data_IF_455487072462
#
_entry.id   IF_455487072462
#
_cell.length_a   1.000
_cell.length_b   1.000
_cell.length_c   1.000
_cell.angle_alpha   90.00
_cell.angle_beta   90.00
_cell.angle_gamma   90.00
#
_symmetry.space_group_name_H-M   'P 1'
#
loop_
_entity.id
_entity.type
_entity.pdbx_description
1 polymer ?
#
# COMPACT_ATOMS: atom_id res chain seq x y z
N UNK A 1 39.39 6.63 3.40
CA UNK A 1 39.22 7.60 2.76
C UNK A 1 37.45 6.89 2.27
N UNK A 2 36.73 8.03 1.78
CA UNK A 2 35.51 7.79 1.22
C UNK A 2 36.02 7.38 -0.41
N UNK A 3 35.01 6.65 -1.09
CA UNK A 3 35.11 6.65 -2.61
C UNK A 3 34.74 7.97 -3.04
N UNK A 4 35.88 8.07 -4.50
CA UNK A 4 35.63 8.97 -5.34
C UNK A 4 34.57 9.63 -5.93
N UNK A 5 33.96 10.70 -5.88
CA UNK A 5 32.52 11.08 -6.26
C UNK A 5 31.77 12.30 -5.05
N UNK A 6 30.77 12.83 -6.15
CA UNK A 6 30.39 14.01 -5.56
C UNK A 6 29.50 13.68 -4.07
N UNK A 7 29.16 12.40 -4.04
CA UNK A 7 28.02 11.49 -2.84
C UNK A 7 28.86 10.50 -2.55
N UNK A 8 29.48 10.34 -2.51
CA UNK A 8 29.99 8.95 -1.39
C UNK A 8 29.43 8.25 -0.49
N UNK A 9 28.35 8.84 -0.02
CA UNK A 9 27.67 8.21 0.95
C UNK A 9 26.65 8.79 0.84
N UNK A 10 25.62 7.27 0.48
CA UNK A 10 24.18 7.48 -0.05
C UNK A 10 23.13 7.92 1.05
N UNK A 11 23.24 8.14 2.36
CA UNK A 11 22.17 8.87 3.37
C UNK A 11 22.61 10.23 3.52
N UNK A 12 23.81 11.34 2.69
CA UNK A 12 24.18 12.49 2.80
C UNK A 12 23.72 13.02 1.58
N UNK A 13 23.50 14.05 1.68
CA UNK A 13 23.14 15.08 0.43
C UNK A 13 24.61 15.09 -0.14
N UNK A 14 24.92 15.67 -1.66
CA UNK A 14 25.98 15.80 -2.35
C UNK A 14 26.87 17.03 -1.84
N UNK A 15 28.04 16.87 -1.68
CA UNK A 15 29.10 17.43 -0.81
C UNK A 15 29.07 19.04 -1.39
N UNK A 16 28.85 18.94 -2.38
CA UNK A 16 28.28 20.28 -3.00
C UNK A 16 27.78 21.48 -2.21
N UNK A 17 26.45 20.27 -1.87
CA UNK A 17 25.39 21.06 -0.85
C UNK A 17 25.23 21.18 0.22
N UNK A 18 26.52 20.32 0.84
CA UNK A 18 26.50 20.38 2.06
C UNK A 18 27.37 22.30 2.36
N UNK A 19 26.44 22.73 3.11
CA UNK A 19 27.01 24.14 3.91
C UNK A 19 27.13 23.89 5.03
N UNK A 20 28.02 24.98 5.41
CA UNK A 20 28.12 24.84 7.36
C UNK A 20 26.89 25.82 7.83
N UNK A 21 26.29 25.35 8.79
CA UNK A 21 25.53 26.06 9.82
C UNK A 21 25.84 27.47 10.06
N UNK A 22 25.40 28.48 9.86
CA UNK A 22 25.41 29.63 10.67
C UNK A 22 24.82 29.59 12.17
N UNK A 23 26.08 29.83 12.76
CA UNK A 23 25.20 29.75 14.25
C UNK A 23 23.60 30.53 14.99
N UNK A 24 22.98 29.81 15.39
CA UNK A 24 21.73 29.69 15.64
C UNK A 24 21.61 30.29 17.05
N UNK A 25 21.47 31.42 17.95
CA UNK A 25 21.48 32.11 19.08
C UNK A 25 20.29 31.39 19.62
N UNK A 26 20.91 31.02 21.31
CA UNK A 26 19.68 30.71 22.19
C UNK A 26 18.51 31.44 22.58
N UNK A 27 17.64 30.89 22.06
CA UNK A 27 16.05 31.81 22.03
C UNK A 27 15.25 31.73 20.88
N UNK A 28 16.09 31.42 19.68
CA UNK A 28 15.12 31.32 18.78
C UNK A 28 14.54 30.46 18.21
N UNK A 29 13.26 30.31 17.55
CA UNK A 29 12.03 29.30 17.59
C UNK A 29 12.77 28.23 16.46
N UNK A 30 11.55 27.27 16.94
CA UNK A 30 12.13 25.68 15.94
C UNK A 30 12.11 25.87 14.62
N UNK A 31 11.26 26.87 13.95
CA UNK A 31 11.31 27.30 12.53
C UNK A 31 12.95 27.62 11.82
N UNK A 32 13.29 28.38 12.58
CA UNK A 32 14.68 28.37 12.40
C UNK A 32 16.10 27.43 12.51
N UNK A 33 15.70 26.64 13.39
CA UNK A 33 16.40 25.70 13.99
C UNK A 33 16.95 24.45 12.41
N UNK A 34 18.16 23.87 12.43
CA UNK A 34 18.41 23.62 10.86
C UNK A 34 17.61 22.39 11.10
N UNK A 35 16.38 22.10 10.03
CA UNK A 35 16.11 21.23 9.66
C UNK A 35 16.88 19.76 9.06
N UNK A 36 17.42 18.98 9.50
CA UNK A 36 17.91 17.90 9.13
C UNK A 36 17.06 17.16 7.94
N UNK A 37 16.92 17.66 6.79
CA UNK A 37 16.78 17.33 5.78
C UNK A 37 17.82 15.97 5.40
N UNK A 38 17.41 14.87 6.03
CA UNK A 38 18.05 13.36 5.40
C UNK A 38 18.09 13.16 4.15
N UNK A 39 18.68 13.54 3.07
CA UNK A 39 18.68 13.93 1.28
C UNK A 39 18.67 12.45 1.25
N UNK A 40 17.94 11.39 2.01
CA UNK A 40 17.52 10.02 1.14
C UNK A 40 16.15 10.88 0.32
N UNK A 41 15.61 11.63 -0.56
CA UNK A 41 15.05 11.39 -1.19
C UNK A 41 15.54 10.36 -2.33
N UNK A 42 15.97 9.05 -2.23
CA UNK A 42 15.86 8.30 -3.01
C UNK A 42 14.57 8.27 -4.31
N UNK A 43 14.82 8.85 -5.08
CA UNK A 43 13.27 8.90 -5.97
C UNK A 43 12.59 7.36 -6.44
N UNK A 44 13.37 6.37 -5.94
CA UNK A 44 12.74 4.72 -5.67
C UNK A 44 13.44 4.88 -4.31
N UNK A 45 11.87 4.05 -3.67
CA UNK A 45 11.51 3.72 -2.18
C UNK A 45 12.12 1.92 -2.36
N UNK A 46 12.79 1.94 -1.54
CA UNK A 46 13.45 -0.16 -1.49
C UNK A 46 12.33 -0.98 -1.15
N UNK A 47 12.44 -1.96 -2.18
CA UNK A 47 11.54 -2.97 -2.00
C UNK A 47 11.19 -3.56 0.01
N UNK A 48 11.44 -3.22 0.80
CA UNK A 48 11.55 -3.73 2.09
C UNK A 48 10.66 -2.54 2.34
N UNK A 49 10.56 -1.24 2.10
CA UNK A 49 10.43 0.33 2.35
C UNK A 49 8.95 0.14 1.34
N UNK A 50 8.32 -0.11 0.54
CA UNK A 50 7.38 0.05 0.00
C UNK A 50 6.79 -1.76 0.20
N UNK A 51 5.51 -1.16 0.54
CA UNK A 51 4.51 -2.69 0.71
C UNK A 51 4.12 -3.62 0.09
N UNK A 52 4.88 -3.51 -0.99
CA UNK A 52 5.14 -4.65 -2.36
C UNK A 52 4.70 -6.26 -1.75
N UNK A 53 3.59 -6.51 -2.34
CA UNK A 53 3.62 -8.28 -1.99
C UNK A 53 4.71 -8.83 -2.94
N UNK A 54 4.92 -10.08 -2.06
CA UNK A 54 5.64 -11.10 -3.02
C UNK A 54 4.85 -12.56 -2.72
N UNK A 55 4.77 -12.99 -4.11
CA UNK A 55 3.70 -13.86 -3.91
C UNK A 55 4.53 -15.65 -4.57
N UNK A 56 6.00 -15.81 -4.20
CA UNK A 56 7.35 -16.48 -4.61
C UNK A 56 6.65 -17.95 -3.49
N UNK A 57 6.53 -17.20 -2.48
CA UNK A 57 6.11 -18.40 -2.03
C UNK A 57 4.50 -18.18 -1.23
N UNK A 58 3.84 -19.45 -1.15
CA UNK A 58 2.38 -19.65 -0.67
C UNK A 58 2.42 -19.04 0.55
N UNK A 59 3.06 -18.88 1.19
CA UNK A 59 2.95 -17.62 2.80
C UNK A 59 2.46 -16.31 2.61
N UNK A 60 3.14 -15.51 1.60
CA UNK A 60 2.80 -14.45 1.30
C UNK A 60 1.00 -14.30 0.86
N UNK A 61 0.69 -14.87 -0.29
CA UNK A 61 -0.32 -15.01 -0.67
C UNK A 61 -1.35 -15.24 0.63
N UNK A 62 -1.21 -16.11 1.18
CA UNK A 62 -2.23 -16.56 2.12
C UNK A 62 -2.06 -15.32 3.26
N UNK A 63 -1.03 -14.60 3.55
CA UNK A 63 -0.91 -13.45 4.38
C UNK A 63 -1.77 -12.69 3.97
N UNK A 64 -1.70 -12.24 2.38
CA UNK A 64 -2.47 -11.04 2.10
C UNK A 64 -3.79 -11.09 1.72
N UNK A 65 -4.22 -12.69 1.37
CA UNK A 65 -5.82 -13.10 1.44
C UNK A 65 -6.50 -12.75 2.90
N UNK A 66 -5.92 -13.58 3.80
CA UNK A 66 -5.79 -13.51 5.41
C UNK A 66 -6.28 -12.20 6.02
N UNK A 67 -5.03 -10.59 5.34
CA UNK A 67 -5.56 -9.79 5.67
C UNK A 67 -6.66 -8.87 5.20
N UNK A 68 -7.13 -9.19 3.84
CA UNK A 68 -8.02 -8.62 3.07
C UNK A 68 -9.26 -9.01 3.77
N UNK A 69 -9.57 -10.63 3.97
CA UNK A 69 -11.00 -11.18 5.03
C UNK A 69 -10.75 -10.45 6.61
N UNK A 70 -9.45 -10.15 7.05
CA UNK A 70 -9.63 -9.27 7.99
C UNK A 70 -9.84 -8.03 8.47
N UNK A 71 -9.50 -7.20 7.04
CA UNK A 71 -9.87 -5.67 6.82
C UNK A 71 -12.10 -5.66 6.49
N UNK A 72 -12.62 -6.48 5.59
CA UNK A 72 -13.72 -7.16 5.54
C UNK A 72 -14.54 -6.40 6.43
N UNK A 73 -14.22 -7.83 7.92
CA UNK A 73 -14.84 -7.73 8.58
C UNK A 73 -14.47 -6.26 9.91
N UNK A 74 -14.17 -5.58 9.69
CA UNK A 74 -13.79 -4.04 9.85
C UNK A 74 -14.84 -2.91 9.13
N UNK A 75 -15.55 -3.94 8.77
CA UNK A 75 -16.44 -2.68 7.64
C UNK A 75 -17.75 -2.35 8.33
N UNK A 76 -18.31 -1.10 8.74
CA UNK A 76 -17.93 0.37 7.71
C UNK A 76 -17.24 0.89 8.10
N UNK A 77 -16.22 0.47 9.15
CA UNK A 77 -15.38 1.36 9.99
C UNK A 77 -14.45 2.30 9.70
N UNK A 78 -13.28 0.97 8.36
CA UNK A 78 -11.96 0.94 8.16
C UNK A 78 -12.65 0.60 6.62
N UNK A 79 -13.09 1.02 5.80
CA UNK A 79 -13.88 1.14 4.56
C UNK A 79 -12.56 1.58 3.33
N UNK A 80 -12.18 2.66 3.33
CA UNK A 80 -10.79 2.93 3.07
C UNK A 80 -9.82 1.91 2.92
N UNK A 81 -9.19 1.56 3.90
CA UNK A 81 -8.49 1.04 4.10
C UNK A 81 -8.57 -0.86 3.35
N UNK A 82 -9.51 -1.67 3.64
CA UNK A 82 -10.71 -2.44 3.13
C UNK A 82 -10.41 -2.18 1.31
N UNK A 83 -10.43 -1.39 1.02
CA UNK A 83 -10.77 -0.95 -0.17
C UNK A 83 -9.41 -0.64 -1.22
N UNK A 84 -8.65 -0.14 -0.30
CA UNK A 84 -6.99 -0.11 -0.59
C UNK A 84 -6.48 -1.46 -0.36
N UNK A 85 -6.64 -2.48 0.09
CA UNK A 85 -6.43 -3.54 0.50
C UNK A 85 -6.39 -4.54 -0.69
N UNK A 86 -7.94 -4.12 -1.12
CA UNK A 86 -8.68 -5.27 -1.67
C UNK A 86 -8.05 -4.78 -3.30
N UNK A 87 -7.85 -3.38 -3.61
CA UNK A 87 -7.11 -3.16 -5.01
C UNK A 87 -5.95 -3.01 -5.48
N UNK A 88 -4.68 -2.91 -4.35
CA UNK A 88 -3.74 -3.85 -4.13
C UNK A 88 -3.37 -5.68 -4.63
N UNK A 89 -4.37 -6.20 -3.71
CA UNK A 89 -4.29 -7.41 -4.33
C UNK A 89 -4.78 -7.80 -5.77
N UNK A 90 -6.01 -6.99 -6.50
CA UNK A 90 -6.35 -7.30 -7.60
C UNK A 90 -4.84 -6.38 -8.39
N UNK A 91 -4.46 -5.54 -8.20
CA UNK A 91 -3.43 -4.85 -9.30
C UNK A 91 -2.19 -5.70 -9.19
N UNK A 92 -2.19 -6.48 -8.05
CA UNK A 92 -1.03 -7.47 -8.47
C UNK A 92 -1.08 -8.23 -9.02
N UNK A 93 -2.44 -9.09 -8.75
CA UNK A 93 -3.01 -10.41 -9.89
C UNK A 93 -2.66 -9.90 -10.99
N UNK A 94 -3.48 -9.05 -11.71
CA UNK A 94 -3.39 -8.62 -12.98
C UNK A 94 -2.07 -8.13 -13.44
N UNK A 95 -1.19 -7.76 -12.76
CA UNK A 95 0.14 -7.43 -12.76
C UNK A 95 1.10 -8.98 -13.59
N UNK A 96 0.63 -9.77 -13.06
CA UNK A 96 1.29 -11.43 -12.70
C UNK A 96 0.76 -11.67 -13.21
N UNK A 97 -0.34 -11.64 -14.29
CA UNK A 97 -1.89 -12.74 -14.79
C UNK A 97 -2.03 -13.52 -14.51
N UNK A 98 -2.14 -13.41 -13.14
CA UNK A 98 -2.69 -14.58 -12.22
C UNK A 98 -4.34 -13.92 -12.23
N UNK A 99 -5.53 -14.43 -13.17
CA UNK A 99 -6.60 -14.23 -13.26
C UNK A 99 -7.41 -15.25 -12.70
N UNK A 100 -7.02 -16.05 -12.28
CA UNK A 100 -7.46 -17.08 -11.44
C UNK A 100 -7.82 -17.13 -9.62
N UNK A 101 -7.15 -15.61 -9.69
CA UNK A 101 -7.05 -15.80 -7.81
C UNK A 101 -8.28 -14.48 -7.71
N UNK A 102 -9.06 -14.09 -8.99
CA UNK A 102 -9.96 -13.06 -8.56
C UNK A 102 -10.65 -13.54 -8.54
N UNK A 103 -10.97 -14.73 -9.45
CA UNK A 103 -12.27 -15.77 -8.95
C UNK A 103 -11.99 -16.62 -7.86
N UNK A 104 -11.01 -16.85 -6.99
CA UNK A 104 -10.53 -17.54 -5.60
C UNK A 104 -10.97 -16.45 -4.79
N UNK A 105 -10.89 -15.00 -4.72
CA UNK A 105 -11.40 -13.77 -4.01
C UNK A 105 -12.07 -13.71 -3.83
N UNK A 106 -13.24 -14.48 -5.06
CA UNK A 106 -15.11 -13.89 -4.71
C UNK A 106 -15.62 -15.13 -4.31
N UNK A 107 -14.73 -16.40 -4.81
CA UNK A 107 -15.46 -17.37 -3.62
C UNK A 107 -15.24 -17.58 -2.81
N UNK A 108 -13.87 -16.65 -1.66
CA UNK A 108 -13.42 -16.42 -0.27
C UNK A 108 -14.62 -15.48 0.16
N UNK A 109 -14.70 -14.34 -0.07
CA UNK A 109 -15.73 -13.23 -0.05
C UNK A 109 -16.87 -13.89 0.39
N UNK A 110 -17.51 -14.48 -0.91
CA UNK A 110 -19.25 -15.08 -0.80
C UNK A 110 -19.36 -16.69 0.38
N UNK A 111 -18.01 -17.18 0.49
CA UNK A 111 -17.99 -17.70 1.53
C UNK A 111 -17.95 -17.41 3.33
N UNK A 112 -17.08 -16.27 3.34
CA UNK A 112 -17.52 -15.52 4.38
C UNK A 112 -18.69 -14.98 4.92
N UNK A 113 -19.49 -14.55 3.48
CA UNK A 113 -21.10 -14.30 4.34
C UNK A 113 -21.63 -15.23 5.20
N UNK A 114 -21.50 -16.84 5.25
CA UNK A 114 -22.04 -17.71 5.84
C UNK A 114 -21.41 -17.69 7.36
N UNK A 115 -20.64 -17.04 7.50
CA UNK A 115 -19.98 -16.46 8.77
C UNK A 115 -20.36 -15.65 9.71
N UNK A 116 -21.46 -15.20 9.66
CA UNK A 116 -22.37 -14.26 10.67
C UNK A 116 -21.59 -12.75 10.35
N UNK A 117 -21.39 -12.41 9.02
CA UNK A 117 -21.65 -10.85 8.48
C UNK A 117 -22.47 -9.87 9.39
N UNK A 118 -22.42 -8.90 9.26
CA UNK A 118 -23.52 -7.71 9.21
C UNK A 118 -23.88 -7.61 7.66
N UNK A 119 -25.13 -7.45 7.31
CA UNK A 119 -26.40 -6.70 6.55
C UNK A 119 -25.41 -5.71 5.38
N UNK A 120 -24.21 -4.95 6.35
CA UNK A 120 -23.93 -3.77 5.48
C UNK A 120 -22.29 -4.19 4.93
N UNK A 121 -21.76 -5.44 5.96
CA UNK A 121 -20.74 -6.29 4.73
C UNK A 121 -21.13 -6.99 3.56
N UNK A 122 -22.47 -7.83 3.82
CA UNK A 122 -22.76 -8.12 2.67
C UNK A 122 -23.08 -7.70 2.00
N UNK A 123 -23.93 -6.33 1.49
CA UNK A 123 -23.66 -5.36 0.50
C UNK A 123 -22.41 -5.25 0.03
N UNK A 124 -21.55 -4.73 0.71
CA UNK A 124 -20.67 -4.43 0.18
C UNK A 124 -19.79 -5.77 -0.61
N UNK A 125 -19.60 -6.80 -0.14
CA UNK A 125 -19.37 -8.25 -0.44
C UNK A 125 -20.41 -8.39 -2.15
N UNK A 126 -21.30 -7.92 -2.04
CA UNK A 126 -22.24 -8.46 -3.39
C UNK A 126 -21.75 -7.14 -4.52
N UNK A 127 -21.58 -5.92 -4.02
CA UNK A 127 -21.36 -4.86 -4.51
C UNK A 127 -19.64 -5.43 -5.57
N UNK A 128 -19.03 -5.84 -4.39
CA UNK A 128 -17.60 -6.31 -5.27
C UNK A 128 -17.50 -7.40 -5.89
N UNK A 129 -18.51 -8.37 -5.77
CA UNK A 129 -18.70 -9.49 -6.14
C UNK A 129 -19.33 -9.17 -7.80
N UNK A 130 -20.30 -8.25 -7.93
CA UNK A 130 -20.47 -7.83 -9.35
C UNK A 130 -19.37 -7.11 -9.95
N UNK A 131 -18.78 -6.41 -9.48
CA UNK A 131 -17.38 -5.47 -9.93
C UNK A 131 -16.14 -7.22 -10.36
N UNK A 132 -16.16 -7.76 -9.82
CA UNK A 132 -14.97 -8.34 -10.00
C UNK A 132 -16.06 -9.32 -11.48
N UNK A 133 -17.14 -9.84 -11.86
CA UNK A 133 -17.98 -9.96 -12.81
C UNK A 133 -18.13 -9.37 -14.18
N UNK A 134 -18.15 -7.75 -14.06
CA UNK A 134 -18.17 -6.72 -14.91
C UNK A 134 -16.91 -7.17 -15.70
N UNK A 135 -16.01 -7.37 -15.48
CA UNK A 135 -15.05 -7.88 -16.39
C UNK A 135 -13.79 -6.62 -16.67
N UNK A 136 -14.58 -5.55 -16.28
CA UNK A 136 -13.40 -4.01 -16.45
C UNK A 136 -12.39 -4.15 -15.63
N UNK A 137 -12.44 -4.90 -14.49
CA UNK A 137 -10.94 -5.14 -14.33
C UNK A 137 -9.65 -5.21 -14.92
N UNK A 138 -9.82 -5.53 -16.07
CA UNK A 138 -8.55 -5.61 -16.54
C UNK A 138 -8.00 -4.33 -17.78
N UNK A 139 -8.84 -3.51 -17.43
CA UNK A 139 -8.78 -1.87 -17.58
C UNK A 139 -7.94 -1.34 -16.66
N UNK A 140 -7.82 -1.63 -15.45
CA UNK A 140 -6.40 -1.15 -14.18
C UNK A 140 -7.34 -0.56 -13.84
N UNK A 141 -8.78 -0.24 -13.76
CA UNK A 141 -9.54 0.54 -12.39
C UNK A 141 -9.72 0.32 -11.49
N UNK A 142 -9.29 1.11 -10.27
CA UNK A 142 -9.58 0.80 -9.46
C UNK A 142 -11.26 0.42 -8.69
N UNK A 143 -11.70 -0.37 -8.00
CA UNK A 143 -12.79 -0.20 -7.39
C UNK A 143 -12.96 0.46 -6.07
N UNK A 144 -14.10 1.47 -6.34
CA UNK A 144 -14.58 2.47 -5.55
C UNK A 144 -15.01 2.08 -4.23
N UNK A 145 -14.68 2.74 -3.26
CA UNK A 145 -15.73 2.55 -2.00
C UNK A 145 -17.32 2.27 -2.48
N UNK A 146 -18.02 1.09 -1.95
CA UNK A 146 -19.56 1.46 -2.16
C UNK A 146 -20.00 2.82 -1.42
N UNK A 147 -20.86 3.39 -2.11
CA UNK A 147 -21.40 4.90 -1.42
C UNK A 147 -23.43 4.36 -1.22
N UNK A 148 -23.63 4.51 -0.10
CA UNK A 148 -24.62 3.97 1.04
C UNK A 148 -25.45 4.99 -0.21
#
# INVERSE_FOLDING_TARGET
MFGSGVSPIAWLDSFDRIKYQTYIPPGCPPSLAPQVKSTTENEYKPSYSCGSPSWILNYGLHSDLQKLIRCLKRLPEKDTLFYAELNRVISHALAIGFVELLQLIKEALVKEKSTGLTDVQISHIDYIVGKLEDGNLCRGQPILPFVK
#
